data_IF_802333969591
#
_entry.id   IF_802333969591
#
_cell.length_a   1.000
_cell.length_b   1.000
_cell.length_c   1.000
_cell.angle_alpha   90.00
_cell.angle_beta   90.00
_cell.angle_gamma   90.00
#
_symmetry.space_group_name_H-M   'P 1'
#
loop_
_entity.id
_entity.type
_entity.pdbx_description
1 polymer ?
#
# COMPACT_ATOMS: atom_id res chain seq x y z
N UNK A 1 8.54 -17.31 14.68
CA UNK A 1 6.85 -17.37 14.12
C UNK A 1 6.33 -18.08 15.24
N UNK A 2 5.38 -17.78 15.80
CA UNK A 2 4.58 -19.01 16.79
C UNK A 2 3.20 -19.28 16.18
N UNK A 3 2.77 -18.92 15.44
CA UNK A 3 1.65 -19.41 14.92
C UNK A 3 1.43 -20.19 13.31
N UNK A 4 2.63 -20.98 13.44
CA UNK A 4 2.38 -21.83 12.29
C UNK A 4 3.22 -21.51 10.76
N UNK A 5 3.65 -20.45 10.63
CA UNK A 5 4.78 -20.11 9.67
C UNK A 5 6.00 -19.89 10.36
N UNK A 6 6.61 -20.34 9.22
CA UNK A 6 8.11 -20.68 9.40
C UNK A 6 9.22 -19.12 8.90
N UNK A 7 8.35 -18.39 8.30
CA UNK A 7 9.03 -16.75 7.94
C UNK A 7 7.54 -16.18 7.82
N UNK A 8 8.03 -14.79 8.25
CA UNK A 8 6.99 -13.82 8.23
C UNK A 8 7.92 -12.69 8.29
N UNK A 9 7.33 -11.30 7.18
CA UNK A 9 8.49 -10.11 6.95
C UNK A 9 6.78 -8.99 6.90
N UNK A 10 7.20 -8.01 7.75
CA UNK A 10 5.90 -7.19 7.60
C UNK A 10 5.60 -6.57 9.11
N UNK A 11 4.46 -5.98 9.18
CA UNK A 11 3.91 -5.46 10.45
C UNK A 11 3.07 -6.14 10.95
N UNK A 12 3.52 -5.94 12.49
CA UNK A 12 2.95 -6.80 13.60
C UNK A 12 1.56 -6.36 14.46
N UNK A 13 1.66 -4.83 14.13
CA UNK A 13 0.65 -4.12 14.65
C UNK A 13 -0.15 -3.61 13.66
N UNK A 14 -1.20 -3.36 13.58
CA UNK A 14 -2.30 -2.61 12.73
C UNK A 14 -1.94 -1.17 12.81
N UNK A 15 -2.01 -0.75 14.16
CA UNK A 15 -1.49 0.61 14.15
C UNK A 15 -0.42 1.15 13.36
N UNK A 16 0.30 0.69 13.38
CA UNK A 16 1.81 1.04 12.21
C UNK A 16 1.40 0.94 10.85
N UNK A 17 0.57 -0.16 10.65
CA UNK A 17 0.58 -0.13 9.21
C UNK A 17 -0.08 0.90 8.57
N UNK A 18 -0.65 1.83 9.34
CA UNK A 18 -1.15 2.79 9.06
C UNK A 18 -0.05 3.95 8.68
N UNK A 19 1.52 3.71 8.29
CA UNK A 19 1.71 4.81 7.85
C UNK A 19 2.55 3.50 6.70
N UNK A 20 2.92 4.16 5.35
CA UNK A 20 3.53 2.80 4.54
C UNK A 20 5.15 3.24 4.41
N UNK A 21 5.78 4.54 4.82
CA UNK A 21 6.50 4.76 5.15
C UNK A 21 7.33 4.53 6.91
N UNK A 22 6.90 3.44 7.33
CA UNK A 22 7.32 3.34 9.17
C UNK A 22 8.75 2.98 9.36
N UNK A 23 8.87 3.38 10.29
CA UNK A 23 10.02 3.46 10.77
C UNK A 23 11.00 2.19 11.09
N UNK A 24 10.28 0.95 10.79
CA UNK A 24 10.56 -0.08 10.73
C UNK A 24 9.60 -1.20 10.86
N UNK A 25 10.19 -2.75 9.91
CA UNK A 25 9.77 -3.86 9.46
C UNK A 25 9.86 -5.03 10.43
N UNK A 26 9.11 -6.00 10.74
CA UNK A 26 9.80 -7.48 11.56
C UNK A 26 10.21 -8.44 10.54
N UNK A 27 11.06 -8.61 10.38
CA UNK A 27 11.85 -9.99 10.02
C UNK A 27 11.49 -11.12 11.22
N UNK A 28 10.77 -11.96 11.23
CA UNK A 28 10.25 -13.11 11.83
C UNK A 28 10.23 -12.46 13.03
N UNK A 29 11.59 -12.54 14.43
CA UNK A 29 11.32 -11.57 15.30
C UNK A 29 11.87 -10.63 15.78
N UNK A 30 13.03 -10.66 14.78
CA UNK A 30 13.59 -9.21 14.63
C UNK A 30 13.34 -8.01 14.22
N UNK A 31 13.28 -7.04 14.51
CA UNK A 31 12.94 -5.52 14.49
C UNK A 31 14.27 -4.86 12.92
N UNK A 32 14.16 -4.93 11.91
CA UNK A 32 14.36 -4.46 11.15
C UNK A 32 14.33 -2.51 10.59
N UNK A 33 15.29 -1.75 10.77
CA UNK A 33 15.13 -0.34 10.80
C UNK A 33 15.58 0.23 9.40
N UNK A 34 14.24 1.18 9.30
CA UNK A 34 14.20 2.08 8.00
C UNK A 34 14.51 2.70 7.47
N UNK A 35 14.89 3.68 6.72
CA UNK A 35 15.34 5.10 6.38
C UNK A 35 14.19 5.47 5.94
N UNK A 36 13.27 5.47 7.32
CA UNK A 36 12.46 6.72 7.56
C UNK A 36 12.04 7.69 8.87
N UNK A 37 11.60 8.68 8.81
CA UNK A 37 11.31 8.83 10.16
C UNK A 37 9.83 9.32 10.60
N UNK A 38 9.93 9.24 11.93
CA UNK A 38 8.31 9.14 12.48
C UNK A 38 7.70 10.47 12.03
N UNK A 39 6.31 10.35 11.46
CA UNK A 39 5.40 11.56 11.05
C UNK A 39 4.59 11.66 11.91
N UNK A 40 3.95 12.36 12.30
CA UNK A 40 2.46 12.51 13.51
C UNK A 40 1.60 12.61 12.34
N UNK A 41 0.61 12.00 12.18
CA UNK A 41 -0.73 12.27 11.82
C UNK A 41 -1.22 13.44 12.04
N UNK A 42 -1.85 14.36 11.02
CA UNK A 42 -2.92 15.39 10.95
C UNK A 42 -2.83 16.38 10.10
N UNK A 43 -3.28 17.34 9.98
CA UNK A 43 -3.68 18.20 8.75
C UNK A 43 -2.22 18.85 8.38
N UNK A 44 -2.22 19.17 7.06
CA UNK A 44 -1.08 19.58 6.59
C UNK A 44 -0.63 20.83 7.57
N UNK A 45 0.35 21.43 7.58
CA UNK A 45 1.06 22.12 8.53
C UNK A 45 0.58 23.35 7.55
N UNK A 46 0.25 24.04 9.07
CA UNK A 46 0.34 25.86 9.00
C UNK A 46 1.59 26.88 8.29
N UNK A 47 0.61 27.37 7.19
CA UNK A 47 1.73 28.07 5.95
C UNK A 47 2.57 27.39 4.93
N UNK A 48 2.05 26.01 5.20
CA UNK A 48 2.40 25.05 3.82
C UNK A 48 1.43 25.36 2.74
N UNK A 49 1.79 26.35 1.61
CA UNK A 49 1.24 25.75 0.28
C UNK A 49 0.22 24.07 -0.32
N UNK A 50 -1.03 24.04 -0.22
CA UNK A 50 -1.32 23.04 -0.96
C UNK A 50 -1.32 22.75 -1.79
N UNK A 51 -0.89 23.50 -2.78
CA UNK A 51 -0.71 23.23 -3.92
C UNK A 51 0.82 22.97 -4.26
N UNK A 52 2.20 23.45 -3.08
CA UNK A 52 3.32 22.88 -3.74
C UNK A 52 3.62 21.90 -3.11
N UNK A 53 4.53 21.00 -4.28
CA UNK A 53 4.54 19.60 -3.84
C UNK A 53 5.63 19.36 -3.13
N UNK A 54 6.36 19.91 -2.91
CA UNK A 54 7.59 20.25 -1.81
C UNK A 54 6.58 20.25 0.12
N UNK A 55 5.84 20.64 -0.26
CA UNK A 55 4.14 20.36 1.03
C UNK A 55 4.07 19.21 1.95
N UNK A 56 4.63 18.41 0.50
CA UNK A 56 4.13 16.74 0.64
C UNK A 56 5.42 15.97 1.18
N UNK A 57 6.88 16.43 0.83
CA UNK A 57 8.21 15.76 0.97
C UNK A 57 7.87 14.58 2.18
N UNK A 58 7.63 15.51 3.51
CA UNK A 58 7.24 14.44 4.86
C UNK A 58 6.34 13.27 4.86
N UNK A 59 5.92 13.32 3.67
CA UNK A 59 4.49 12.21 3.92
C UNK A 59 5.30 10.74 2.97
N UNK A 60 6.48 11.02 1.63
CA UNK A 60 6.45 10.40 0.72
C UNK A 60 8.44 10.46 1.16
N UNK A 61 8.71 9.12 2.17
CA UNK A 61 9.78 9.07 2.41
C UNK A 61 10.89 8.04 1.46
N UNK A 62 11.82 7.55 2.32
CA UNK A 62 12.63 6.29 1.30
C UNK A 62 12.10 5.13 1.15
N UNK A 63 12.13 4.49 2.23
CA UNK A 63 11.61 2.65 2.61
C UNK A 63 10.13 2.81 2.46
N UNK A 64 9.28 2.19 1.32
CA UNK A 64 8.32 1.93 0.93
C UNK A 64 8.13 0.81 1.48
N UNK A 65 7.34 0.42 2.75
CA UNK A 65 7.04 -0.83 3.39
C UNK A 65 6.34 -1.94 1.95
N UNK A 66 5.52 -1.70 1.15
CA UNK A 66 4.68 -2.29 0.37
C UNK A 66 5.83 -2.81 -0.72
N UNK A 67 6.75 -2.18 -1.39
CA UNK A 67 8.16 -2.49 -1.67
C UNK A 67 8.84 -3.10 -1.14
N UNK A 68 9.28 -3.21 0.09
CA UNK A 68 10.29 -4.59 1.14
C UNK A 68 9.41 -5.83 1.34
N UNK A 69 8.31 -5.78 1.36
CA UNK A 69 7.44 -6.24 1.67
C UNK A 69 6.98 -7.74 0.16
N UNK A 70 6.79 -6.91 -1.12
CA UNK A 70 7.10 -7.76 -2.27
C UNK A 70 8.53 -7.98 -2.46
N UNK A 71 9.40 -7.20 -2.35
CA UNK A 71 10.53 -7.97 -2.27
C UNK A 71 11.12 -8.86 -1.49
N UNK A 72 10.58 -9.10 -0.47
CA UNK A 72 10.49 -10.44 0.31
C UNK A 72 10.37 -11.88 0.00
N UNK A 73 8.39 -11.35 -0.61
CA UNK A 73 7.80 -12.47 -1.59
C UNK A 73 8.20 -13.13 -2.69
N UNK A 74 8.74 -12.58 -3.53
CA UNK A 74 9.84 -12.63 -4.84
C UNK A 74 10.92 -13.48 -4.24
N UNK A 75 11.81 -12.98 -3.03
CA UNK A 75 13.10 -13.54 -2.70
C UNK A 75 12.36 -14.74 -1.34
N UNK A 76 11.36 -14.89 -1.40
CA UNK A 76 10.97 -16.34 -0.73
C UNK A 76 10.34 -17.11 -1.72
N UNK A 77 9.46 -16.51 -2.80
CA UNK A 77 9.17 -17.73 -4.43
C UNK A 77 10.68 -18.39 -4.48
N UNK A 78 11.76 -17.22 -4.79
CA UNK A 78 12.74 -17.98 -5.48
C UNK A 78 13.91 -18.94 -4.97
N UNK A 79 13.86 -18.56 -3.08
CA UNK A 79 14.35 -19.77 -2.41
C UNK A 79 13.84 -21.19 -1.98
N UNK A 80 12.28 -20.84 -2.35
CA UNK A 80 11.60 -22.15 -2.54
C UNK A 80 11.20 -23.10 -3.63
N UNK A 81 11.81 -22.61 -4.66
CA UNK A 81 11.78 -23.40 -5.88
C UNK A 81 11.58 -24.61 -6.10
N UNK A 82 12.14 -25.12 -4.97
CA UNK A 82 12.47 -26.90 -5.26
C UNK A 82 11.28 -27.24 -3.91
N UNK A 83 10.75 -26.29 -3.44
CA UNK A 83 9.68 -27.00 -2.24
C UNK A 83 8.68 -27.04 -2.21
N UNK A 84 7.79 -27.71 -1.84
CA UNK A 84 6.00 -26.81 -2.03
C UNK A 84 6.13 -25.66 -0.36
N UNK A 85 5.18 -24.70 -0.72
CA UNK A 85 5.34 -23.92 -0.14
C UNK A 85 3.51 -23.18 0.05
N UNK A 86 3.49 -22.53 1.16
CA UNK A 86 1.88 -21.51 1.08
C UNK A 86 2.43 -20.43 1.80
N UNK A 87 2.29 -19.88 0.59
CA UNK A 87 2.28 -17.76 1.10
C UNK A 87 1.31 -17.24 0.69
N UNK A 88 1.00 -16.56 2.01
CA UNK A 88 0.05 -15.95 2.68
C UNK A 88 0.87 -14.04 2.24
N UNK A 89 0.40 -13.72 1.31
CA UNK A 89 0.96 -12.24 1.03
C UNK A 89 -0.52 -11.14 1.11
N UNK A 90 -0.15 -10.58 2.75
CA UNK A 90 -1.29 -9.88 3.26
C UNK A 90 -0.87 -8.36 2.76
N UNK A 91 -1.11 -7.88 1.31
CA UNK A 91 -0.73 -6.50 1.21
C UNK A 91 -1.35 -5.26 2.04
N UNK A 92 -1.10 -4.28 2.53
CA UNK A 92 -1.91 -3.41 3.13
C UNK A 92 -2.50 -2.46 2.34
N UNK A 93 -1.91 -2.24 1.13
CA UNK A 93 -2.63 -1.42 -0.01
C UNK A 93 -3.88 -2.55 -0.55
N UNK A 94 -4.56 -1.50 -1.28
CA UNK A 94 -5.19 0.19 -1.10
C UNK A 94 -5.50 0.61 0.13
N UNK A 95 -5.21 0.40 0.81
CA UNK A 95 -5.53 0.79 2.27
C UNK A 95 -5.14 1.86 2.71
N UNK A 96 -5.52 2.81 3.38
CA UNK A 96 -4.85 4.51 3.79
C UNK A 96 -3.78 3.92 4.67
N UNK A 97 -3.10 5.22 5.01
CA UNK A 97 -2.65 6.68 4.38
C UNK A 97 -2.33 6.19 2.59
N UNK A 98 -2.99 7.19 2.16
CA UNK A 98 -2.50 7.17 0.10
C UNK A 98 -1.36 8.00 -0.06
N UNK A 99 -0.49 6.70 -0.15
CA UNK A 99 1.06 6.75 -0.84
C UNK A 99 1.42 5.92 -1.39
N UNK A 100 1.65 5.87 -2.75
CA UNK A 100 1.95 5.04 -3.54
C UNK A 100 3.79 5.60 -4.67
N UNK A 101 3.95 4.38 -4.98
CA UNK A 101 4.87 5.04 -5.82
C UNK A 101 5.17 6.12 -6.96
N UNK A 102 5.94 6.86 -7.13
CA UNK A 102 6.11 8.14 -7.86
C UNK A 102 5.32 8.30 -9.23
N UNK A 103 6.21 7.61 -10.01
CA UNK A 103 5.94 6.67 -11.53
C UNK A 103 4.77 6.36 -11.43
N UNK A 104 3.48 6.02 -10.63
CA UNK A 104 2.43 6.04 -10.51
C UNK A 104 1.16 6.80 -10.41
N UNK A 105 1.55 7.70 -9.83
CA UNK A 105 1.16 8.97 -9.30
C UNK A 105 1.06 10.00 -10.53
N UNK A 106 2.58 10.15 -10.82
CA UNK A 106 2.78 10.49 -12.35
C UNK A 106 1.79 10.66 -13.42
N UNK A 107 1.69 9.35 -13.83
CA UNK A 107 0.68 9.05 -14.31
C UNK A 107 -0.22 9.33 -14.51
N UNK A 108 -1.34 8.91 -13.25
CA UNK A 108 -2.47 9.37 -12.99
C UNK A 108 -2.84 10.85 -12.94
N UNK A 109 -1.68 11.43 -12.73
CA UNK A 109 -1.86 13.15 -12.60
C UNK A 109 -2.33 13.21 -13.89
N UNK A 110 -1.62 12.55 -14.93
CA UNK A 110 -1.33 13.23 -16.76
C UNK A 110 -3.24 12.85 -17.28
N UNK A 111 -3.38 11.52 -16.40
CA UNK A 111 -4.63 11.30 -16.90
C UNK A 111 -5.80 11.93 -16.47
N UNK A 112 -5.78 12.12 -15.26
CA UNK A 112 -7.09 12.93 -14.81
C UNK A 112 -7.17 14.58 -14.46
N UNK A 113 -5.88 14.86 -14.34
CA UNK A 113 -5.55 16.55 -14.91
C UNK A 113 -5.58 16.90 -13.12
N UNK A 114 -6.37 18.46 -13.16
CA UNK A 114 -5.79 19.41 -11.76
C UNK A 114 -6.82 17.92 -11.09
N UNK A 115 -6.60 18.42 -9.63
CA UNK A 115 -7.81 17.58 -8.23
C UNK A 115 -7.08 18.88 -7.52
N UNK A 116 -7.85 18.61 -6.36
CA UNK A 116 -7.78 19.32 -4.90
C UNK A 116 -7.21 18.58 -3.86
N UNK A 117 -6.31 19.43 -3.11
CA UNK A 117 -5.38 18.53 -2.07
C UNK A 117 -5.97 17.87 -1.06
N UNK A 118 -6.17 16.45 -0.44
CA UNK A 118 -6.45 16.46 0.77
C UNK A 118 -5.19 17.28 1.41
N UNK A 119 -5.97 17.92 2.38
CA UNK A 119 -4.73 18.68 3.51
C UNK A 119 -5.04 18.19 4.85
N UNK A 120 -5.68 17.23 4.74
CA UNK A 120 -6.04 16.37 6.41
C UNK A 120 -7.07 17.09 6.76
N UNK A 121 -7.29 15.96 7.75
CA UNK A 121 -8.70 16.48 8.77
C UNK A 121 -8.70 16.53 10.52
N UNK A 122 -9.12 17.99 10.79
CA UNK A 122 -8.63 18.02 12.45
C UNK A 122 -9.68 17.04 13.28
N UNK A 123 -10.65 16.55 12.67
CA UNK A 123 -11.61 16.21 13.35
C UNK A 123 -11.87 14.40 13.48
N UNK A 124 -10.71 13.96 13.77
CA UNK A 124 -11.13 12.56 14.70
C UNK A 124 -10.05 11.44 13.58
N UNK A 125 -10.13 10.64 12.85
CA UNK A 125 -9.10 9.66 12.02
C UNK A 125 -8.04 10.47 11.09
N UNK A 126 -7.37 10.52 11.39
CA UNK A 126 -6.15 11.33 10.95
C UNK A 126 -5.16 10.88 10.10
N UNK A 127 -5.24 10.74 8.80
CA UNK A 127 -4.68 10.31 7.83
C UNK A 127 -3.78 11.40 7.03
N UNK A 128 -2.62 10.88 6.36
CA UNK A 128 -1.56 12.02 6.10
C UNK A 128 -2.40 12.68 4.86
N UNK A 129 -1.44 14.05 5.37
CA UNK A 129 -2.03 15.29 3.53
C UNK A 129 -1.42 14.35 2.24
N UNK A 130 -2.29 14.17 1.39
CA UNK A 130 -1.82 14.22 -0.33
C UNK A 130 -2.53 15.35 -1.16
N UNK A 131 -1.27 15.66 -1.78
CA UNK A 131 -1.34 16.30 -2.93
C UNK A 131 -2.52 15.85 -4.41
N UNK A 132 -2.63 15.08 -4.09
CA UNK A 132 -3.16 13.82 -5.49
C UNK A 132 -3.94 12.94 -4.95
N UNK A 133 -4.96 13.17 -4.34
CA UNK A 133 -5.69 11.90 -4.00
C UNK A 133 -6.59 10.79 -4.71
N UNK A 134 -7.03 11.43 -5.77
CA UNK A 134 -7.50 10.35 -6.86
C UNK A 134 -6.41 9.59 -7.49
N UNK A 135 -5.09 10.67 -8.05
CA UNK A 135 -4.13 9.89 -8.28
C UNK A 135 -3.43 8.78 -7.60
N UNK A 136 -3.59 9.52 -6.32
CA UNK A 136 -2.62 8.40 -5.42
C UNK A 136 -3.07 7.35 -5.30
N UNK A 137 -4.66 7.17 -5.38
CA UNK A 137 -5.92 6.30 -5.06
C UNK A 137 -5.28 5.10 -5.86
N UNK A 138 -5.85 5.91 -7.22
CA UNK A 138 -5.12 4.55 -8.75
C UNK A 138 -3.91 4.22 -8.76
N UNK A 139 -2.63 5.31 -8.39
CA UNK A 139 -1.61 4.43 -8.11
C UNK A 139 -1.31 3.19 -7.54
N UNK A 140 -2.07 3.09 -6.09
CA UNK A 140 -1.67 2.19 -5.25
C UNK A 140 -2.60 0.99 -5.98
N UNK A 141 -3.93 1.22 -6.40
CA UNK A 141 -4.52 0.24 -7.09
C UNK A 141 -3.53 -0.81 -8.37
N UNK A 142 -2.86 0.13 -9.01
CA UNK A 142 -2.31 -0.18 -10.35
C UNK A 142 -0.51 -0.63 -9.69
N UNK A 143 -0.26 -0.09 -8.72
CA UNK A 143 1.11 -0.87 -8.44
C UNK A 143 1.06 -2.05 -7.19
N UNK A 144 -0.38 -2.27 -6.60
CA UNK A 144 -1.13 -3.97 -6.62
C UNK A 144 -0.73 -4.69 -7.49
N UNK A 145 -1.64 -4.00 -8.91
CA UNK A 145 -1.95 -5.11 -9.89
C UNK A 145 -0.38 -5.58 -10.66
N UNK A 146 0.44 -4.27 -10.35
CA UNK A 146 2.17 -4.69 -10.99
C UNK A 146 2.98 -5.98 -9.82
N UNK A 147 2.37 -5.91 -8.79
CA UNK A 147 3.26 -6.69 -7.70
C UNK A 147 2.96 -8.20 -7.80
N UNK A 148 1.76 -7.83 -8.30
CA UNK A 148 0.24 -9.64 -8.91
C UNK A 148 0.79 -10.13 -9.59
N UNK A 149 0.92 -8.98 -10.82
CA UNK A 149 1.94 -9.39 -11.83
C UNK A 149 3.56 -10.41 -12.23
N UNK A 150 3.97 -9.47 -10.75
CA UNK A 150 5.53 -9.72 -10.96
C UNK A 150 5.55 -11.21 -9.70
N UNK A 151 4.45 -11.24 -8.87
CA UNK A 151 4.13 -12.69 -8.54
C UNK A 151 4.00 -14.01 -9.32
N UNK A 152 3.04 -13.64 -10.27
CA UNK A 152 2.77 -14.69 -11.15
C UNK A 152 3.93 -14.63 -12.10
N UNK A 153 4.68 -14.11 -12.53
CA UNK A 153 5.88 -14.15 -13.69
C UNK A 153 6.76 -14.46 -12.78
N UNK A 154 7.37 -14.00 -11.83
CA UNK A 154 8.02 -14.96 -10.76
C UNK A 154 7.75 -16.83 -10.41
N UNK A 155 6.70 -16.97 -10.69
CA UNK A 155 6.23 -18.61 -10.43
C UNK A 155 6.10 -19.61 -11.99
N UNK A 156 6.01 -18.34 -12.78
CA UNK A 156 6.51 -19.28 -14.50
C UNK A 156 8.03 -19.19 -14.10
N UNK A 157 8.85 -18.51 -14.38
CA UNK A 157 10.26 -18.33 -13.86
C UNK A 157 10.82 -18.99 -13.25
N UNK A 158 9.90 -19.60 -11.95
CA UNK A 158 10.50 -20.82 -10.94
C UNK A 158 10.49 -22.39 -11.44
N UNK A 159 9.08 -22.34 -12.93
CA UNK A 159 8.33 -23.87 -13.27
C UNK A 159 7.44 -23.77 -12.09
N UNK A 160 6.50 -23.22 -11.50
CA UNK A 160 5.94 -23.76 -10.38
C UNK A 160 4.16 -23.23 -10.83
N UNK A 161 4.25 -22.44 -11.82
CA UNK A 161 2.80 -21.78 -12.37
C UNK A 161 1.52 -22.80 -12.36
N UNK A 162 1.95 -23.79 -12.62
CA UNK A 162 0.78 -24.69 -13.26
C UNK A 162 0.84 -25.72 -12.14
N UNK A 163 1.24 -25.67 -11.10
CA UNK A 163 1.03 -26.28 -9.87
C UNK A 163 0.83 -25.84 -8.61
N UNK A 164 0.03 -24.16 -9.11
CA UNK A 164 -0.24 -23.32 -8.05
C UNK A 164 -0.86 -22.80 -7.80
N UNK A 165 -2.05 -23.27 -7.50
CA UNK A 165 -3.33 -22.71 -7.07
C UNK A 165 -2.92 -21.14 -6.23
N UNK A 166 -3.54 -20.00 -6.81
CA UNK A 166 -3.89 -18.50 -6.42
C UNK A 166 -5.18 -18.30 -6.32
N UNK A 167 -5.23 -17.52 -5.17
CA UNK A 167 -6.42 -16.90 -4.69
C UNK A 167 -6.04 -15.27 -4.61
N UNK A 168 -6.63 -14.69 -5.20
CA UNK A 168 -6.96 -13.10 -5.07
C UNK A 168 -8.21 -13.10 -4.28
N UNK A 169 -8.04 -12.14 -3.39
CA UNK A 169 -9.32 -11.63 -2.80
C UNK A 169 -8.88 -10.25 -1.78
N UNK A 170 -10.02 -9.81 -1.48
CA UNK A 170 -10.19 -8.71 -0.66
C UNK A 170 -10.77 -8.68 0.84
N UNK A 171 -10.20 -8.45 2.07
CA UNK A 171 -11.07 -8.32 3.72
C UNK A 171 -12.24 -7.69 3.65
N UNK A 172 -12.49 -6.79 2.84
CA UNK A 172 -13.92 -5.70 2.84
C UNK A 172 -13.74 -4.94 1.44
N UNK A 173 -14.78 -4.42 1.29
CA UNK A 173 -15.27 -4.21 0.13
C UNK A 173 -14.60 -2.29 0.23
N UNK A 174 -14.62 -1.16 -0.92
CA UNK A 174 -14.41 -0.09 -0.63
C UNK A 174 -14.73 1.05 0.42
N UNK A 175 -13.73 1.83 0.86
CA UNK A 175 -13.69 2.27 1.67
C UNK A 175 -14.56 3.87 1.29
N UNK A 176 -15.16 4.21 2.47
CA UNK A 176 -15.92 5.77 2.24
C UNK A 176 -15.12 6.71 3.10
N UNK A 177 -14.26 7.44 2.80
CA UNK A 177 -13.51 8.27 3.25
C UNK A 177 -13.56 9.87 2.46
N UNK A 178 -13.63 10.56 2.66
CA UNK A 178 -13.94 11.66 2.17
C UNK A 178 -12.63 11.79 1.20
N UNK A 179 -11.15 11.97 1.24
CA UNK A 179 -10.59 11.73 0.47
C UNK A 179 -10.03 10.74 -0.66
N UNK A 180 -11.25 9.65 -0.46
CA UNK A 180 -10.97 8.52 -1.98
C UNK A 180 -13.11 8.90 -2.20
N UNK A 181 -12.48 9.57 -3.53
CA UNK A 181 -13.73 9.61 -4.54
C UNK A 181 -14.21 8.14 -4.99
N UNK A 182 -15.18 7.52 -4.38
CA UNK A 182 -16.04 6.20 -4.99
C UNK A 182 -16.81 6.96 -5.91
N UNK A 183 -17.44 7.51 -5.73
CA UNK A 183 -18.26 7.92 -7.29
C UNK A 183 -17.46 7.90 -7.95
N UNK A 184 -16.18 8.70 -8.18
CA UNK A 184 -15.07 8.90 -9.73
C UNK A 184 -14.51 7.39 -9.74
N UNK A 185 -14.60 6.95 -8.68
CA UNK A 185 -13.68 5.32 -9.09
C UNK A 185 -15.37 4.38 -9.64
N UNK A 186 -16.12 4.48 -9.32
CA UNK A 186 -17.15 3.38 -9.02
C UNK A 186 -16.88 2.56 -8.28
N UNK A 187 -16.09 2.46 -6.80
CA UNK A 187 -15.11 1.48 -6.50
C UNK A 187 -16.54 0.46 -6.22
N UNK A 188 -17.57 0.16 -5.76
CA UNK A 188 -18.13 -0.82 -5.66
C UNK A 188 -18.54 -1.58 -6.99
N UNK A 189 -18.46 -1.60 -8.07
CA UNK A 189 -19.21 -1.68 -9.80
C UNK A 189 -20.31 -2.09 -9.12
N UNK A 190 -21.01 -3.08 -9.45
CA UNK A 190 -22.35 -3.58 -9.52
C UNK A 190 -22.89 -4.07 -8.56
N UNK A 191 -22.06 -3.94 -7.13
CA UNK A 191 -22.42 -4.24 -5.88
C UNK A 191 -22.77 -2.77 -5.10
N UNK A 192 -23.86 -2.87 -3.73
CA UNK A 192 -24.08 -1.68 -3.64
C UNK A 192 -23.36 -1.22 -2.14
N UNK A 193 -22.94 -2.07 -1.86
CA UNK A 193 -21.84 -2.30 -0.34
C UNK A 193 -20.42 -1.56 -0.07
N UNK A 194 -20.11 -0.91 0.87
CA UNK A 194 -19.02 -0.24 1.14
C UNK A 194 -18.22 -1.06 2.51
N UNK A 195 -16.66 -0.73 2.69
CA UNK A 195 -16.44 -1.13 4.38
C UNK A 195 -17.74 -0.51 4.97
N UNK A 196 -17.69 -1.23 6.28
CA UNK A 196 -18.89 -0.85 7.13
C UNK A 196 -19.93 -0.22 7.30
N UNK A 197 -20.72 -0.94 6.01
CA UNK A 197 -21.81 -0.69 5.54
C UNK A 197 -22.67 -2.39 5.57
#
# INVERSE_FOLDING_TARGET
>A
NNKGFDFFYGYNCQRQAHTLYPSHLWRNKERQILDNQIVNKGPLKEGLDPYNTNSYNLYNQNDYAPTLMHNEALSFLDSNKENNFFLYYASPIPHLPLQAPKKWVDYYRKKFGKEEPYIGNTKGNYYYPNQYPKATYAAMISYLDEQVGEIVSKLKEIGKYDNTFIVFSSDNGPTHVEHVDINFFNSAGPFVNSKNT
#
